data_IF_227586161694
#
_entry.id   IF_227586161694
#
_cell.length_a   1.000
_cell.length_b   1.000
_cell.length_c   1.000
_cell.angle_alpha   90.00
_cell.angle_beta   90.00
_cell.angle_gamma   90.00
#
_symmetry.space_group_name_H-M   'P 1'
#
loop_
_entity.id
_entity.type
_entity.pdbx_description
1 polymer ?
#
# COMPACT_ATOMS: atom_id res chain seq x y z
N UNK A 1 -2.48 7.25 7.56
CA UNK A 1 -1.62 5.77 7.57
C UNK A 1 -0.46 5.98 7.61
N UNK A 2 0.11 6.04 6.83
CA UNK A 2 1.95 6.35 6.37
C UNK A 2 2.52 7.07 7.21
N UNK A 3 1.98 7.77 6.61
CA UNK A 3 2.48 9.18 8.24
C UNK A 3 2.82 8.90 9.57
N UNK A 4 1.34 8.70 9.69
CA UNK A 4 1.60 7.87 11.45
C UNK A 4 2.34 7.11 11.76
N UNK A 5 2.56 6.06 10.77
CA UNK A 5 3.22 4.90 11.04
C UNK A 5 4.87 5.46 11.14
N UNK A 6 5.29 6.38 10.35
CA UNK A 6 6.75 7.03 10.31
C UNK A 6 7.09 7.60 11.19
N UNK A 7 6.03 8.66 12.28
CA UNK A 7 6.47 9.26 12.96
C UNK A 7 6.17 8.54 14.32
N UNK A 8 5.40 7.34 14.63
CA UNK A 8 5.02 6.82 15.60
C UNK A 8 6.39 5.80 16.04
N UNK A 9 7.06 5.34 14.99
CA UNK A 9 8.11 4.75 14.60
C UNK A 9 9.19 4.98 14.24
N UNK A 10 9.21 6.22 14.45
CA UNK A 10 10.57 7.10 14.06
C UNK A 10 11.28 6.57 12.63
N UNK A 11 10.32 6.06 11.67
CA UNK A 11 11.01 5.83 10.19
C UNK A 11 11.69 6.93 9.58
N UNK A 12 12.56 6.59 9.03
CA UNK A 12 13.69 7.95 8.28
C UNK A 12 12.88 7.83 6.73
N UNK A 13 12.18 6.49 6.29
CA UNK A 13 11.19 6.58 4.78
C UNK A 13 10.52 5.94 4.93
N UNK A 14 9.17 6.11 4.44
CA UNK A 14 8.53 5.50 3.51
C UNK A 14 8.30 4.96 2.40
N UNK A 15 8.48 3.72 1.99
CA UNK A 15 8.83 3.27 0.83
C UNK A 15 7.02 2.73 -0.05
N UNK A 16 6.71 3.44 -1.27
CA UNK A 16 5.46 2.52 -1.99
C UNK A 16 5.98 1.83 -2.74
N UNK A 17 5.78 0.40 -3.05
CA UNK A 17 5.75 -0.53 -4.22
C UNK A 17 4.30 -0.50 -4.52
N UNK A 18 4.05 0.15 -6.16
CA UNK A 18 3.00 -0.59 -6.48
C UNK A 18 2.92 -2.09 -7.31
N UNK A 19 2.53 -2.78 -6.81
CA UNK A 19 2.11 -4.36 -6.73
C UNK A 19 1.62 -4.27 -8.82
N UNK A 20 2.69 -5.32 -9.44
CA UNK A 20 2.03 -5.00 -11.12
C UNK A 20 0.81 -6.18 -10.89
N UNK A 21 0.97 -7.47 -10.24
CA UNK A 21 0.04 -8.16 -10.17
C UNK A 21 0.25 -8.82 -8.78
N UNK A 22 -0.75 -9.10 -7.58
CA UNK A 22 -0.73 -9.94 -6.65
C UNK A 22 -1.04 -11.14 -7.09
N UNK A 23 -0.29 -12.23 -6.62
CA UNK A 23 -0.64 -13.56 -6.13
C UNK A 23 -2.38 -13.98 -5.81
N UNK A 24 -2.72 -13.11 -5.11
CA UNK A 24 -4.61 -13.35 -4.08
C UNK A 24 -5.49 -12.58 -4.66
N UNK A 25 -4.72 -11.58 -5.84
CA UNK A 25 -6.09 -10.94 -6.45
C UNK A 25 -6.55 -10.80 -8.05
N UNK A 26 -7.75 -10.90 -8.32
CA UNK A 26 -8.11 -10.64 -9.95
C UNK A 26 -7.07 -9.66 -10.41
N UNK A 27 -6.87 -9.60 -11.56
CA UNK A 27 -6.32 -8.09 -12.64
C UNK A 27 -7.05 -7.10 -11.45
N UNK A 28 -5.93 -5.90 -11.28
CA UNK A 28 -6.94 -4.57 -11.09
C UNK A 28 -7.71 -3.74 -12.19
N UNK A 29 -8.22 -3.62 -11.96
CA UNK A 29 -9.75 -2.51 -12.86
C UNK A 29 -9.02 -1.42 -13.88
N UNK A 30 -7.50 -0.99 -13.04
CA UNK A 30 -6.94 0.27 -12.99
C UNK A 30 -5.41 -0.42 -14.21
N UNK A 31 -4.77 0.11 -14.94
CA UNK A 31 -3.33 0.08 -15.73
C UNK A 31 -2.57 0.50 -14.44
N UNK A 32 -1.19 -0.39 -14.97
CA UNK A 32 -0.40 0.02 -13.37
C UNK A 32 0.04 1.40 -13.58
N UNK A 33 0.26 1.76 -14.77
CA UNK A 33 0.67 3.14 -15.33
C UNK A 33 -0.34 4.32 -14.40
N UNK A 34 -1.57 4.12 -14.76
CA UNK A 34 -2.67 5.16 -14.13
C UNK A 34 -2.35 5.16 -12.68
N UNK A 35 -2.15 3.60 -12.23
CA UNK A 35 -1.97 3.08 -10.41
C UNK A 35 -0.73 4.26 -9.76
N UNK A 36 0.65 4.02 -10.80
CA UNK A 36 1.81 4.56 -10.70
C UNK A 36 1.48 6.29 -10.71
N UNK A 37 1.21 6.75 -11.28
CA UNK A 37 0.98 8.04 -11.78
C UNK A 37 -0.04 8.97 -10.67
N UNK A 38 -1.49 7.95 -9.94
CA UNK A 38 -2.15 8.44 -8.79
C UNK A 38 -1.30 8.27 -7.81
N UNK A 39 -0.46 7.53 -7.39
CA UNK A 39 0.65 7.09 -6.28
C UNK A 39 1.56 8.21 -5.86
N UNK A 40 2.56 8.71 -7.19
CA UNK A 40 3.30 10.18 -7.22
C UNK A 40 2.58 11.53 -7.41
N UNK A 41 1.25 11.30 -8.00
CA UNK A 41 0.33 13.02 -7.35
C UNK A 41 -0.12 12.53 -5.92
N UNK A 42 -0.49 11.37 -5.08
CA UNK A 42 -0.95 11.28 -3.66
C UNK A 42 0.18 11.60 -2.69
N UNK A 43 1.80 11.38 -3.18
CA UNK A 43 2.97 11.31 -2.09
C UNK A 43 3.61 12.86 -2.31
N UNK A 44 3.28 13.66 -3.79
CA UNK A 44 3.94 14.71 -4.20
C UNK A 44 4.56 15.85 -2.91
N UNK A 45 5.43 15.89 -2.57
CA UNK A 45 6.04 17.26 -1.93
C UNK A 45 5.98 16.42 -0.48
N UNK A 46 6.08 15.25 -0.28
CA UNK A 46 6.27 14.65 0.79
C UNK A 46 7.95 13.93 0.35
N UNK A 47 9.04 14.80 1.47
CA UNK A 47 10.56 13.77 1.14
C UNK A 47 10.75 12.61 2.06
N UNK A 48 10.00 12.49 2.88
CA UNK A 48 10.14 11.06 3.73
C UNK A 48 9.18 10.03 2.89
N UNK A 49 8.74 10.05 1.92
CA UNK A 49 7.84 9.12 0.86
C UNK A 49 8.79 8.86 -0.30
N UNK A 50 8.58 7.76 -1.26
CA UNK A 50 9.45 7.30 -2.23
C UNK A 50 8.51 6.25 -2.77
N UNK A 51 8.59 6.52 -3.99
CA UNK A 51 8.36 4.99 -5.10
C UNK A 51 9.42 4.10 -5.08
N UNK A 52 9.10 2.94 -5.27
CA UNK A 52 10.13 2.04 -5.95
C UNK A 52 9.14 1.15 -6.87
N UNK A 53 9.37 1.47 -7.98
CA UNK A 53 8.89 0.35 -9.39
C UNK A 53 8.95 -1.12 -9.40
N UNK A 54 10.06 -1.31 -8.53
CA UNK A 54 10.74 -2.84 -8.62
C UNK A 54 9.72 -3.97 -9.47
N UNK A 55 8.62 -4.24 -8.74
CA UNK A 55 7.33 -4.75 -8.93
C UNK A 55 7.05 -4.48 -10.60
N UNK A 56 6.77 -3.14 -10.84
CA UNK A 56 6.25 -3.13 -12.30
C UNK A 56 6.91 -3.78 -13.48
N UNK A 57 8.41 -3.77 -12.74
CA UNK A 57 9.32 -4.00 -13.92
C UNK A 57 10.18 -5.64 -13.76
N UNK A 58 9.37 -6.49 -13.12
CA UNK A 58 9.27 -7.89 -12.82
C UNK A 58 8.20 -8.49 -13.25
N UNK A 59 8.49 -9.86 -13.85
CA UNK A 59 7.28 -10.57 -14.39
C UNK A 59 6.72 -10.91 -13.35
N UNK A 60 4.91 -10.97 -13.41
CA UNK A 60 4.13 -11.32 -12.52
C UNK A 60 4.27 -13.15 -11.78
N UNK A 61 4.07 -13.14 -11.00
CA UNK A 61 3.11 -12.93 -9.76
C UNK A 61 4.62 -11.98 -9.10
N UNK A 62 3.85 -11.02 -8.61
CA UNK A 62 4.88 -10.23 -7.46
C UNK A 62 4.59 -10.69 -5.95
N UNK A 63 5.86 -11.69 -5.27
CA UNK A 63 5.78 -11.79 -3.96
C UNK A 63 6.72 -10.75 -3.58
N UNK A 64 5.77 -10.56 -2.53
CA UNK A 64 6.80 -9.31 -1.25
C UNK A 64 8.04 -10.24 -0.38
N UNK A 65 8.37 -11.35 -0.66
CA UNK A 65 9.53 -11.67 -0.28
C UNK A 65 10.92 -11.49 -1.24
N UNK A 66 10.39 -11.54 -2.25
CA UNK A 66 11.28 -11.22 -3.41
C UNK A 66 11.74 -10.01 -3.88
N UNK A 67 10.92 -9.12 -3.15
CA UNK A 67 10.80 -7.29 -3.24
C UNK A 67 12.04 -6.73 -2.38
N UNK A 68 11.55 -7.75 -1.08
CA UNK A 68 12.24 -7.83 0.23
C UNK A 68 14.16 -8.01 -0.06
N UNK A 69 14.22 -9.32 -0.43
CA UNK A 69 15.37 -9.38 -0.71
C UNK A 69 16.03 -8.36 -1.92
N UNK A 70 15.45 -7.96 -2.64
CA UNK A 70 16.11 -6.96 -3.77
C UNK A 70 16.42 -5.57 -2.87
N UNK A 71 15.40 -5.48 -1.96
CA UNK A 71 15.32 -4.07 -1.37
C UNK A 71 16.61 -4.09 -0.25
N UNK A 72 16.57 -5.06 0.49
CA UNK A 72 17.88 -5.72 1.39
C UNK A 72 19.38 -5.67 0.29
N UNK A 73 19.38 -6.16 -0.70
CA UNK A 73 20.38 -6.39 -1.47
C UNK A 73 20.95 -4.95 -2.07
N UNK A 74 20.24 -4.01 -2.24
CA UNK A 74 20.32 -2.79 -2.69
C UNK A 74 21.00 -1.44 -1.12
N UNK A 75 20.46 -2.17 0.06
CA UNK A 75 20.77 -1.41 1.12
C UNK A 75 20.89 -2.57 2.52
N UNK A 76 22.15 -2.53 2.71
CA UNK A 76 22.26 -4.36 3.63
C UNK A 76 22.32 -3.52 4.91
N UNK A 77 22.20 -2.56 5.44
CA UNK A 77 22.19 -1.81 7.06
C UNK A 77 21.23 -0.91 7.58
N UNK A 78 20.01 -1.48 6.73
CA UNK A 78 18.85 -1.03 6.86
C UNK A 78 18.18 -2.03 7.58
N UNK A 79 17.33 -1.82 8.69
CA UNK A 79 15.84 -2.04 9.24
C UNK A 79 14.95 -1.99 8.37
N UNK A 80 14.20 -3.10 7.80
CA UNK A 80 13.14 -3.11 6.98
C UNK A 80 11.57 -3.47 8.16
N UNK A 81 10.99 -2.73 8.19
CA UNK A 81 9.39 -2.71 8.81
C UNK A 81 8.41 -2.74 7.52
N UNK A 82 7.61 -3.99 7.56
CA UNK A 82 6.45 -4.14 5.89
C UNK A 82 5.17 -3.43 7.14
N UNK A 83 4.50 -2.59 6.43
CA UNK A 83 3.18 -1.55 6.89
C UNK A 83 2.19 -2.59 5.83
N UNK A 84 1.19 -3.57 6.52
CA UNK A 84 0.04 -4.35 6.29
C UNK A 84 -1.11 -3.96 6.83
N UNK A 85 -2.86 -3.74 5.90
CA UNK A 85 -3.79 -3.45 6.39
C UNK A 85 -3.78 -5.06 7.57
N UNK A 86 -4.66 -4.82 8.56
CA UNK A 86 -4.89 -5.43 9.39
C UNK A 86 -5.78 -6.61 8.96
N UNK A 87 -6.58 -6.77 7.50
CA UNK A 87 -7.35 -7.62 7.18
C UNK A 87 -6.35 -8.39 6.16
N UNK A 88 -4.88 -8.33 6.29
CA UNK A 88 -4.18 -8.80 5.93
C UNK A 88 -3.19 -9.87 6.92
N UNK A 89 -3.62 -9.75 7.87
CA UNK A 89 -2.66 -10.64 9.29
C UNK A 89 -3.38 -12.14 8.91
N UNK A 90 -4.58 -12.33 8.93
CA UNK A 90 -5.04 -13.59 9.41
C UNK A 90 -4.05 -14.51 7.91
N UNK A 91 -3.95 -14.15 6.74
CA UNK A 91 -3.39 -14.42 5.69
C UNK A 91 -2.29 -14.36 5.28
N UNK A 92 -1.43 -14.06 6.47
CA UNK A 92 -0.40 -14.08 6.61
C UNK A 92 1.05 -15.10 6.53
N UNK A 93 0.62 -15.87 7.23
CA UNK A 93 1.29 -17.37 7.47
C UNK A 93 1.25 -17.97 6.03
N UNK A 94 -0.01 -17.80 5.04
CA UNK A 94 0.16 -18.32 3.94
C UNK A 94 1.22 -17.98 2.56
N UNK A 95 1.54 -16.85 2.71
CA UNK A 95 2.37 -15.69 1.79
C UNK A 95 3.80 -16.39 1.56
N UNK A 96 4.19 -16.39 0.14
CA UNK A 96 5.19 -17.54 -0.07
C UNK A 96 6.15 -17.31 0.56
N UNK A 97 6.89 -18.00 1.19
CA UNK A 97 8.28 -17.83 1.91
C UNK A 97 7.68 -17.28 3.18
N UNK A 98 6.87 -17.40 3.88
CA UNK A 98 6.45 -16.36 5.02
C UNK A 98 8.03 -16.61 6.07
N UNK A 99 8.26 -17.69 5.85
CA UNK A 99 8.89 -18.24 7.13
C UNK A 99 10.83 -16.91 7.10
N UNK A 100 10.85 -17.01 5.55
CA UNK A 100 12.16 -16.22 5.24
C UNK A 100 11.68 -15.02 5.47
N UNK A 101 10.62 -14.26 4.87
CA UNK A 101 10.19 -13.09 4.65
C UNK A 101 10.23 -12.60 6.17
N UNK A 102 9.75 -13.46 6.87
CA UNK A 102 9.54 -12.58 8.59
C UNK A 102 10.61 -12.76 9.74
N UNK A 103 12.15 -13.08 8.87
CA UNK A 103 13.58 -13.01 9.84
C UNK A 103 13.77 -11.87 8.80
N UNK A 104 13.20 -11.11 7.65
CA UNK A 104 13.60 -9.97 6.56
C UNK A 104 13.03 -8.50 7.42
N UNK A 105 11.78 -9.16 7.88
CA UNK A 105 11.15 -7.49 8.18
C UNK A 105 10.95 -7.56 9.51
N UNK A 106 10.24 -6.32 10.07
CA UNK A 106 9.15 -6.31 11.35
C UNK A 106 7.84 -5.74 11.04
N UNK A 107 7.22 -6.74 10.84
CA UNK A 107 5.33 -6.26 10.38
C UNK A 107 5.09 -5.45 11.32
N UNK A 108 4.14 -5.01 10.76
CA UNK A 108 3.54 -3.74 11.48
C UNK A 108 1.78 -3.56 10.78
N UNK A 109 1.26 -3.72 11.67
CA UNK A 109 -0.14 -3.59 11.59
C UNK A 109 -1.40 -2.27 11.54
N UNK A 110 -1.41 -2.00 10.01
CA UNK A 110 -2.15 -0.74 10.14
C UNK A 110 -3.87 -0.75 10.40
N UNK A 111 -3.82 -0.85 11.20
CA UNK A 111 -5.67 -0.60 12.03
C UNK A 111 -6.55 0.47 11.41
N UNK A 112 -6.94 0.92 10.58
CA UNK A 112 -8.62 1.98 9.81
C UNK A 112 -9.26 1.45 11.44
N UNK A 113 -9.88 0.88 12.04
CA UNK A 113 -11.27 0.62 12.71
C UNK A 113 -11.35 1.21 14.01
N UNK A 114 -9.81 1.12 14.37
CA UNK A 114 -9.90 1.31 15.96
C UNK A 114 -10.11 0.75 16.99
N UNK A 115 -10.42 -0.40 16.42
CA UNK A 115 -10.44 -1.68 17.74
C UNK A 115 -10.12 -1.81 18.11
N UNK A 116 -9.92 -2.96 19.21
CA UNK A 116 -9.11 -3.31 19.98
C UNK A 116 -8.60 -4.54 19.37
N UNK A 117 -7.08 -4.17 19.87
CA UNK A 117 -5.87 -5.15 18.65
C UNK A 117 -6.16 -6.40 19.09
N UNK A 118 -6.31 -7.41 17.64
CA UNK A 118 -6.38 -8.59 17.30
C UNK A 118 -5.26 -9.24 18.26
N UNK A 119 -5.49 -9.98 19.26
CA UNK A 119 -4.25 -10.90 20.44
C UNK A 119 -2.81 -11.40 19.01
N UNK A 120 -2.57 -10.59 17.98
CA UNK A 120 -1.03 -10.94 17.54
C UNK A 120 -0.07 -9.81 18.14
N UNK A 121 1.01 -11.21 18.12
CA UNK A 121 2.81 -10.42 18.58
C UNK A 121 3.12 -9.03 18.25
N UNK A 122 2.40 -8.50 16.53
CA UNK A 122 3.09 -7.51 16.15
C UNK A 122 3.05 -5.80 16.17
N UNK A 123 3.51 -5.38 15.89
CA UNK A 123 3.40 -3.72 16.10
C UNK A 123 1.93 -2.92 15.89
N UNK A 124 1.21 -2.25 16.21
CA UNK A 124 0.09 -1.46 15.58
C UNK A 124 0.01 -0.95 15.56
N UNK A 125 -0.47 0.20 14.68
CA UNK A 125 -0.79 1.40 14.28
C UNK A 125 -1.81 1.68 13.98
N UNK A 126 -2.51 2.36 15.26
CA UNK A 126 -3.86 2.56 15.41
C UNK A 126 -4.39 4.30 14.35
N UNK A 127 -5.31 4.16 13.79
CA UNK A 127 -5.92 5.54 13.70
C UNK A 127 -7.29 5.44 12.64
N UNK A 128 -8.31 5.50 13.50
CA UNK A 128 -9.60 5.48 12.90
C UNK A 128 -9.72 6.69 11.15
N UNK A 129 -9.61 5.90 10.06
CA UNK A 129 -9.98 6.36 8.62
C UNK A 129 -11.28 5.72 7.95
N UNK A 130 -12.35 6.39 8.18
CA UNK A 130 -13.38 5.91 7.42
C UNK A 130 -13.23 5.64 6.04
N UNK A 131 -12.23 5.80 4.81
CA UNK A 131 -11.86 6.05 3.79
C UNK A 131 -11.74 4.20 3.01
N UNK A 132 -12.19 4.35 2.31
CA UNK A 132 -11.68 2.87 0.96
C UNK A 132 -11.59 2.93 0.00
N UNK A 133 -10.69 2.11 -0.93
CA UNK A 133 -10.62 2.53 -2.57
C UNK A 133 -11.64 2.01 -3.25
N UNK A 134 -12.52 1.08 -2.40
CA UNK A 134 -13.39 0.20 -2.44
C UNK A 134 -14.76 1.19 -2.68
N UNK A 135 -14.95 1.92 -1.70
CA UNK A 135 -15.57 3.05 -1.13
C UNK A 135 -15.62 4.23 -2.45
N UNK A 136 -14.34 4.75 -2.95
CA UNK A 136 -14.18 5.46 -3.72
C UNK A 136 -14.67 5.31 -5.13
N UNK A 137 -14.33 4.00 -5.89
CA UNK A 137 -14.54 3.62 -6.94
C UNK A 137 -16.32 3.75 -7.12
N UNK A 138 -16.65 2.74 -5.98
CA UNK A 138 -18.73 2.92 -5.84
C UNK A 138 -18.89 4.31 -5.74
N UNK A 139 -18.11 5.42 -5.11
CA UNK A 139 -18.71 6.70 -5.45
C UNK A 139 -18.97 7.55 -6.90
N UNK A 140 -17.36 7.35 -7.71
CA UNK A 140 -16.99 7.41 -8.93
C UNK A 140 -17.75 7.02 -9.91
N UNK A 141 -18.17 5.74 -9.60
CA UNK A 141 -19.17 5.12 -10.78
C UNK A 141 -20.79 5.28 -10.10
N UNK A 142 -21.02 5.84 -9.12
CA UNK A 142 -22.32 6.68 -9.14
C UNK A 142 -22.43 7.81 -9.54
N UNK A 143 -21.19 8.38 -10.01
CA UNK A 143 -21.32 10.14 -10.14
C UNK A 143 -21.21 11.03 -8.89
N UNK A 144 -21.08 10.05 -7.63
CA UNK A 144 -20.84 10.85 -6.72
C UNK A 144 -19.54 11.35 -6.27
N UNK A 145 -19.05 12.65 -5.83
CA UNK A 145 -17.78 13.37 -5.55
C UNK A 145 -16.82 12.63 -4.82
N UNK A 146 -15.98 12.76 -5.41
CA UNK A 146 -15.04 12.14 -4.01
C UNK A 146 -13.66 12.99 -3.63
N UNK A 147 -14.18 14.39 -3.69
CA UNK A 147 -13.46 15.46 -3.15
C UNK A 147 -13.06 15.65 -2.04
N UNK A 148 -12.22 16.05 -1.58
CA UNK A 148 -11.72 15.69 -0.03
C UNK A 148 -11.49 14.26 0.20
N UNK A 149 -11.55 13.61 -0.04
CA UNK A 149 -11.63 11.80 -0.06
C UNK A 149 -10.50 11.27 -0.66
N UNK A 150 -9.86 12.47 -1.38
CA UNK A 150 -8.56 12.03 -2.34
C UNK A 150 -7.88 13.05 -2.68
N UNK A 151 -6.47 12.86 -2.40
CA UNK A 151 -5.39 14.82 -2.96
C UNK A 151 -6.38 15.16 -3.98
N UNK A 152 -6.43 16.72 -4.11
CA UNK A 152 -6.84 17.00 -5.41
C UNK A 152 -6.12 16.00 -6.69
N UNK A 153 -5.11 16.06 -6.59
CA UNK A 153 -4.39 15.99 -8.17
C UNK A 153 -4.65 14.16 -8.27
N UNK A 154 -5.43 13.71 -7.51
CA UNK A 154 -5.50 11.95 -7.68
C UNK A 154 -7.02 12.16 -8.54
N UNK A 155 -7.76 13.12 -7.74
CA UNK A 155 -9.17 13.59 -8.01
C UNK A 155 -9.10 13.80 -9.69
N UNK A 156 -8.34 14.79 -9.87
CA UNK A 156 -8.30 15.13 -10.87
C UNK A 156 -7.49 14.08 -12.43
N UNK A 157 -6.76 13.44 -11.71
CA UNK A 157 -6.42 12.43 -12.82
C UNK A 157 -7.83 10.89 -13.13
N UNK A 158 -8.06 11.06 -11.76
CA UNK A 158 -9.29 9.60 -12.15
C UNK A 158 -10.24 10.79 -12.97
N UNK A 159 -10.76 11.56 -12.36
CA UNK A 159 -11.64 12.67 -13.83
C UNK A 159 -10.73 12.85 -15.08
N UNK A 160 -10.13 12.96 -15.28
CA UNK A 160 -9.23 13.75 -16.67
C UNK A 160 -9.72 11.79 -17.82
N UNK A 161 -9.20 10.75 -17.25
CA UNK A 161 -8.58 9.55 -17.84
C UNK A 161 -9.95 8.76 -17.44
N UNK A 162 -11.19 9.31 -17.15
CA UNK A 162 -12.13 8.31 -16.73
C UNK A 162 -11.73 7.08 -15.85
N UNK A 163 -11.52 7.14 -15.44
CA UNK A 163 -11.25 5.72 -14.83
C UNK A 163 -12.29 5.67 -13.40
N UNK A 164 -12.99 4.38 -13.45
CA UNK A 164 -13.81 3.73 -12.08
C UNK A 164 -15.33 3.99 -12.43
N UNK A 165 -15.51 4.91 -13.61
CA UNK A 165 -16.66 4.83 -14.32
C UNK A 165 -17.03 2.99 -15.38
N UNK A 166 -18.43 2.84 -14.68
CA UNK A 166 -19.11 1.95 -15.15
C UNK A 166 -19.27 2.14 -16.28
N UNK A 167 -19.25 1.21 -17.76
CA UNK A 167 -19.62 1.79 -19.01
C UNK A 167 -20.88 1.22 -18.97
#
# INVERSE_FOLDING_TARGET
MAREARERLELEKIVFVPTAMSPFKIAPATSAADRLEMLEAAVRGEESFAIDQIELHRAPPSYTVDTIEVIRDRDKDVQLFYLLGQDNVTDLPKWHRFDELAKMVQFVVLDRTGGAPANHSHIVVHRKIDISATEIRKRVASHRSIRYLVPAAVEEIIRSRGLYQEN
#
